data_IF_439702585762
#
_entry.id   IF_439702585762
#
_cell.length_a   1.000
_cell.length_b   1.000
_cell.length_c   1.000
_cell.angle_alpha   90.00
_cell.angle_beta   90.00
_cell.angle_gamma   90.00
#
_symmetry.space_group_name_H-M   'P 1'
#
loop_
_entity.id
_entity.type
_entity.pdbx_description
1 polymer ?
#
# COMPACT_ATOMS: atom_id res chain seq x y z
N UNK A 1 -15.57 -1.55 -34.60
CA UNK A 1 -13.59 -1.94 -34.18
C UNK A 1 -14.02 -1.38 -32.62
N UNK A 2 -14.43 -1.40 -31.48
CA UNK A 2 -14.10 -1.11 -30.30
C UNK A 2 -12.29 -0.97 -29.98
N UNK A 3 -11.71 0.05 -29.91
CA UNK A 3 -10.24 0.06 -29.36
C UNK A 3 -10.62 -0.51 -27.91
N UNK A 4 -10.32 -1.61 -27.68
CA UNK A 4 -9.86 -2.29 -26.70
C UNK A 4 -8.86 -1.33 -25.94
N UNK A 5 -8.86 -0.45 -25.10
CA UNK A 5 -7.61 0.06 -24.17
C UNK A 5 -7.42 -1.13 -23.74
N UNK A 6 -5.74 -0.78 -23.72
CA UNK A 6 -5.08 -2.17 -23.60
C UNK A 6 -4.87 -1.35 -21.77
N UNK A 7 -5.94 -1.48 -21.35
CA UNK A 7 -6.14 -1.61 -19.94
C UNK A 7 -5.14 -2.15 -18.92
N UNK A 8 -3.81 -0.88 -18.24
CA UNK A 8 -2.67 -1.65 -17.68
C UNK A 8 -3.60 -2.30 -16.60
N UNK A 9 -2.93 -3.28 -16.18
CA UNK A 9 -3.13 -3.96 -15.41
C UNK A 9 -3.10 -3.99 -13.73
N UNK A 10 -3.64 -2.97 -13.22
CA UNK A 10 -3.24 -2.27 -11.97
C UNK A 10 -2.93 -3.31 -10.78
N UNK A 11 -1.47 -3.57 -10.43
CA UNK A 11 -1.64 -4.61 -8.98
C UNK A 11 -2.21 -3.48 -7.30
N UNK A 12 -2.47 -4.60 -6.64
CA UNK A 12 -3.43 -3.94 -5.26
C UNK A 12 -2.12 -4.22 -4.38
N UNK A 13 -1.70 -3.80 -3.60
CA UNK A 13 -0.72 -3.93 -2.65
C UNK A 13 -1.36 -4.02 -0.93
N UNK A 14 -1.50 -4.88 -0.25
CA UNK A 14 -1.98 -4.27 1.59
C UNK A 14 -0.81 -4.41 2.64
N UNK A 15 -1.09 -3.77 3.25
CA UNK A 15 0.21 -3.92 4.52
C UNK A 15 -0.64 -3.24 5.30
N UNK A 16 -0.34 -4.68 6.75
CA UNK A 16 -1.16 -4.44 7.88
C UNK A 16 -0.69 -4.39 9.11
N UNK A 17 -0.68 -3.22 9.94
CA UNK A 17 0.12 -3.08 10.97
C UNK A 17 -0.84 -2.80 11.86
N UNK A 18 0.07 -3.24 13.55
CA UNK A 18 -0.66 -2.80 14.94
C UNK A 18 -0.23 -0.95 14.88
N UNK A 19 -1.96 -0.20 15.02
CA UNK A 19 -1.82 0.78 15.73
C UNK A 19 -1.81 2.29 14.28
N UNK A 20 -2.53 3.23 14.52
CA UNK A 20 -2.73 4.20 13.59
C UNK A 20 -1.87 4.91 13.07
N UNK A 21 -0.63 4.99 14.31
CA UNK A 21 0.43 6.13 14.00
C UNK A 21 1.39 5.37 13.22
N UNK A 22 1.61 4.38 13.61
CA UNK A 22 3.04 3.33 12.49
C UNK A 22 1.52 2.98 11.27
N UNK A 23 0.30 2.89 10.83
CA UNK A 23 -0.16 2.57 9.87
C UNK A 23 0.10 4.20 8.28
N UNK A 24 0.02 5.65 9.41
CA UNK A 24 0.18 6.38 9.08
C UNK A 24 1.21 6.95 8.02
N UNK A 25 2.27 6.70 9.45
CA UNK A 25 4.24 6.37 8.57
C UNK A 25 4.81 5.44 7.90
N UNK A 26 3.75 4.23 7.53
CA UNK A 26 3.97 3.57 6.49
C UNK A 26 4.01 3.95 4.93
N UNK A 27 2.41 4.24 5.20
CA UNK A 27 1.65 4.91 4.37
C UNK A 27 2.25 6.45 3.45
N UNK A 28 2.92 7.10 4.28
CA UNK A 28 3.59 8.24 4.35
C UNK A 28 5.26 7.65 3.13
N UNK A 29 6.14 6.90 3.70
CA UNK A 29 7.08 6.45 3.37
C UNK A 29 6.84 5.35 1.86
N UNK A 30 5.48 4.41 1.79
CA UNK A 30 5.60 3.70 0.90
C UNK A 30 5.29 4.27 -0.26
N UNK A 31 4.14 5.76 -0.01
CA UNK A 31 3.95 6.89 -1.01
C UNK A 31 5.38 7.84 -1.39
N UNK A 32 6.30 7.91 -0.70
CA UNK A 32 7.76 8.47 -0.94
C UNK A 32 8.70 7.06 -2.00
N UNK A 33 8.20 5.93 -1.54
CA UNK A 33 9.29 4.82 -2.12
C UNK A 33 9.01 4.89 -3.92
N UNK A 34 7.79 5.21 -4.43
CA UNK A 34 7.43 4.61 -5.69
C UNK A 34 6.21 5.26 -5.48
N UNK A 35 5.68 5.14 -7.38
CA UNK A 35 4.42 5.89 -8.08
C UNK A 35 3.73 4.81 -7.43
N UNK A 36 2.85 5.11 -6.77
CA UNK A 36 1.82 4.21 -6.32
C UNK A 36 0.40 5.47 -5.81
N UNK A 37 -0.67 5.10 -5.66
CA UNK A 37 -2.25 5.48 -5.21
C UNK A 37 -2.31 5.34 -3.89
N UNK A 38 -2.60 5.63 -2.86
CA UNK A 38 -3.13 5.47 -1.32
C UNK A 38 -4.67 5.59 -1.37
N UNK A 39 -4.74 3.74 -1.81
CA UNK A 39 -6.83 3.95 -2.11
C UNK A 39 -7.45 4.06 -0.46
N UNK A 40 -6.81 3.10 0.84
CA UNK A 40 -7.66 3.50 1.73
C UNK A 40 -6.66 3.06 2.94
N UNK A 41 -6.83 3.48 4.13
CA UNK A 41 -6.05 2.89 5.57
C UNK A 41 -7.39 3.13 6.57
N UNK A 42 -7.21 1.51 6.63
CA UNK A 42 -9.03 0.82 7.04
C UNK A 42 -8.60 0.29 8.51
N UNK A 43 -9.38 0.41 9.36
CA UNK A 43 -9.21 -0.75 10.74
C UNK A 43 -9.57 -2.14 10.08
N UNK A 44 -9.21 -2.76 11.12
CA UNK A 44 -9.46 -4.34 10.82
C UNK A 44 -10.16 -4.75 12.00
N UNK A 45 -10.37 -6.10 12.12
CA UNK A 45 -11.55 -6.62 12.96
C UNK A 45 -10.73 -6.61 14.52
N UNK A 46 -10.37 -5.19 15.18
CA UNK A 46 -9.58 -5.40 16.68
C UNK A 46 -8.70 -5.08 16.62
N UNK A 47 -7.99 -5.37 17.87
CA UNK A 47 -6.85 -5.03 18.66
C UNK A 47 -5.86 -3.95 17.59
N UNK A 48 -6.56 -3.04 17.46
CA UNK A 48 -5.74 -1.82 16.73
C UNK A 48 -4.97 -2.30 15.75
N UNK A 49 -5.48 -3.12 14.78
CA UNK A 49 -4.78 -3.16 13.75
C UNK A 49 -5.65 -2.19 12.83
N UNK A 50 -4.57 -1.86 11.83
CA UNK A 50 -4.60 -1.35 10.60
C UNK A 50 -4.27 -1.74 9.00
N UNK A 51 -5.06 -1.54 8.17
CA UNK A 51 -4.01 -1.92 6.92
C UNK A 51 -4.34 -0.88 6.08
N UNK A 52 -3.26 -0.85 5.47
CA UNK A 52 -2.87 0.21 3.72
C UNK A 52 -3.37 -0.93 2.56
N UNK A 53 -3.96 -0.06 1.76
CA UNK A 53 -4.30 -0.29 0.77
C UNK A 53 -3.91 0.85 -0.51
N UNK A 54 -2.65 -0.28 -1.47
CA UNK A 54 -2.41 0.94 -2.85
C UNK A 54 -2.65 -0.15 -3.80
N UNK A 55 -1.87 0.97 -5.16
CA UNK A 55 -2.82 0.60 -6.17
C UNK A 55 -1.61 1.15 -6.96
N UNK A 56 -1.01 0.60 -8.03
CA UNK A 56 0.07 1.08 -9.51
C UNK A 56 0.12 -0.24 -10.09
N UNK A 57 1.32 -0.30 -11.38
CA UNK A 57 2.02 -0.97 -11.42
C UNK A 57 2.26 -1.85 -10.64
N UNK A 58 2.77 -3.51 -11.02
CA UNK A 58 3.15 -4.51 -10.30
C UNK A 58 4.89 -4.13 -9.69
N UNK A 59 5.47 -3.17 -10.44
CA UNK A 59 7.21 -2.83 -9.50
C UNK A 59 6.89 -1.96 -8.91
N UNK A 60 6.57 -0.96 -8.83
CA UNK A 60 5.95 0.15 -7.98
C UNK A 60 5.23 -0.37 -6.77
N UNK A 61 4.12 -0.73 -6.98
CA UNK A 61 3.56 -1.89 -5.49
C UNK A 61 4.56 -2.44 -4.84
N UNK A 62 5.33 -3.50 -5.29
CA UNK A 62 6.18 -4.45 -4.41
C UNK A 62 7.16 -3.52 -3.95
N UNK A 63 7.69 -2.77 -4.75
CA UNK A 63 8.94 -1.88 -4.25
C UNK A 63 8.05 -1.19 -2.83
N UNK A 64 7.16 -0.18 -2.75
CA UNK A 64 6.15 0.18 -1.93
C UNK A 64 5.98 -0.59 -0.57
N UNK A 65 5.36 -1.79 -0.93
CA UNK A 65 5.25 -2.70 -0.05
C UNK A 65 6.81 -3.20 0.99
N UNK A 66 7.19 -3.75 0.48
CA UNK A 66 8.75 -3.85 0.91
C UNK A 66 9.68 -2.77 1.43
N UNK A 67 9.64 -1.33 1.29
CA UNK A 67 9.42 -0.57 1.78
C UNK A 67 8.83 -0.01 3.18
N UNK A 68 7.69 -0.56 3.08
CA UNK A 68 6.60 -0.04 4.06
C UNK A 68 6.75 -1.29 5.40
N UNK A 69 7.21 -2.45 4.52
CA UNK A 69 7.31 -3.58 5.95
C UNK A 69 8.66 -3.37 6.59
N UNK A 70 10.06 -3.28 5.74
CA UNK A 70 11.03 -3.12 6.44
C UNK A 70 10.89 -2.04 7.52
N UNK A 71 10.17 -0.84 7.32
CA UNK A 71 10.17 0.40 7.83
C UNK A 71 9.39 0.43 9.77
N UNK A 72 8.23 -1.22 9.20
CA UNK A 72 7.19 -1.19 10.20
C UNK A 72 8.29 -2.49 10.96
N UNK A 73 8.87 -3.14 11.04
CA UNK A 73 9.94 -4.17 11.39
C UNK A 73 10.55 -3.64 12.17
N UNK A 74 11.17 -2.11 12.14
CA UNK A 74 11.91 -1.94 13.27
C UNK A 74 11.70 -0.71 13.88
N UNK A 75 9.86 -1.03 14.12
CA UNK A 75 9.23 -0.01 15.23
C UNK A 75 8.52 -0.91 16.67
#
# INVERSE_FOLDING_TARGET
>A
MANKEHRVKQSLGLLEVCGLALAISCADIMAKSASITLLALEKTNGSGWMVIKITGDVASVQAAITTGAQFAEQR
#
